data_IF_986255178095
#
_entry.id   IF_986255178095
#
_cell.length_a   1.000
_cell.length_b   1.000
_cell.length_c   1.000
_cell.angle_alpha   90.00
_cell.angle_beta   90.00
_cell.angle_gamma   90.00
#
_symmetry.space_group_name_H-M   'P 1'
#
loop_
_entity.id
_entity.type
_entity.pdbx_description
1 polymer ?
#
# COMPACT_ATOMS: atom_id res chain seq x y z
N UNK A 1 -4.22 25.22 6.50
CA UNK A 1 -2.59 25.33 6.55
C UNK A 1 -2.42 23.70 7.25
N UNK A 2 -1.46 22.85 6.73
CA UNK A 2 -0.72 22.14 6.86
C UNK A 2 0.26 21.66 6.81
N UNK A 3 1.15 21.56 7.87
CA UNK A 3 2.77 21.77 8.29
C UNK A 3 3.34 20.40 7.47
N UNK A 4 4.62 20.57 6.93
CA UNK A 4 5.42 19.77 6.72
C UNK A 4 5.84 18.99 7.79
N UNK A 5 5.34 17.71 8.26
CA UNK A 5 6.16 16.88 9.42
C UNK A 5 7.88 16.45 8.59
N UNK A 6 8.81 17.60 9.19
CA UNK A 6 9.98 16.35 8.98
C UNK A 6 10.57 15.18 8.72
N UNK A 7 11.03 14.42 8.30
CA UNK A 7 11.25 12.67 8.61
C UNK A 7 11.81 12.76 9.98
N UNK A 8 11.03 12.17 10.90
CA UNK A 8 11.54 11.39 11.59
C UNK A 8 11.36 9.62 11.69
N UNK A 9 12.59 9.21 11.76
CA UNK A 9 12.85 7.64 11.53
C UNK A 9 12.36 6.55 11.90
N UNK A 10 11.52 6.31 11.70
CA UNK A 10 10.71 4.93 12.43
C UNK A 10 11.67 4.28 12.75
N UNK A 11 11.47 4.03 14.21
CA UNK A 11 11.91 2.90 15.38
C UNK A 11 11.80 1.38 14.43
N UNK A 12 12.74 0.76 13.26
CA UNK A 12 12.34 -0.44 13.04
C UNK A 12 12.42 -1.26 13.93
N UNK A 13 11.11 -1.84 14.72
CA UNK A 13 10.58 -3.14 15.49
C UNK A 13 11.17 -3.57 14.88
N UNK A 14 12.39 -5.11 15.26
CA UNK A 14 12.64 -6.12 15.02
C UNK A 14 11.21 -7.15 15.00
N UNK A 15 10.57 -7.85 13.84
CA UNK A 15 9.69 -9.20 14.51
C UNK A 15 10.18 -10.24 15.92
N UNK A 16 9.32 -10.34 16.26
CA UNK A 16 9.93 -11.13 16.94
C UNK A 16 10.81 -12.93 16.94
N UNK A 17 11.45 -13.26 17.60
CA UNK A 17 12.17 -14.52 17.18
C UNK A 17 13.51 -14.87 17.01
N UNK A 18 14.21 -16.17 16.93
CA UNK A 18 15.49 -16.04 16.84
C UNK A 18 15.96 -15.16 15.09
N UNK A 19 16.75 -14.94 14.86
CA UNK A 19 17.27 -14.72 13.56
C UNK A 19 17.88 -16.30 12.47
N UNK A 20 17.43 -15.98 11.44
CA UNK A 20 17.44 -17.28 10.22
C UNK A 20 19.19 -17.53 10.40
N UNK A 21 18.85 -18.97 10.51
CA UNK A 21 20.28 -19.90 10.19
C UNK A 21 20.53 -20.24 8.49
N UNK A 22 21.82 -20.27 8.91
CA UNK A 22 22.60 -20.55 7.35
C UNK A 22 21.72 -21.17 6.45
N UNK A 23 21.62 -22.19 7.03
CA UNK A 23 20.94 -23.46 6.69
C UNK A 23 19.56 -23.03 5.82
N UNK A 24 18.84 -21.84 6.34
CA UNK A 24 17.49 -21.57 6.12
C UNK A 24 18.00 -20.14 4.97
N UNK A 25 18.52 -19.13 4.92
CA UNK A 25 19.56 -18.63 3.84
C UNK A 25 19.21 -19.54 3.06
N UNK A 26 19.90 -20.23 2.63
CA UNK A 26 20.24 -21.66 1.61
C UNK A 26 19.18 -22.11 0.82
N UNK A 27 18.11 -22.57 1.99
CA UNK A 27 16.88 -22.89 0.76
C UNK A 27 16.22 -21.46 0.79
N UNK A 28 16.11 -20.57 1.14
CA UNK A 28 15.77 -19.40 0.21
C UNK A 28 16.01 -18.83 -0.87
N UNK A 29 17.44 -18.46 -1.16
CA UNK A 29 18.23 -18.32 -1.93
C UNK A 29 18.04 -19.41 -3.18
N UNK A 30 18.11 -20.49 -3.12
CA UNK A 30 17.56 -21.94 -3.55
C UNK A 30 16.23 -21.38 -4.70
N UNK A 31 14.93 -21.32 -3.37
CA UNK A 31 13.45 -21.13 -3.93
C UNK A 31 13.26 -20.08 -4.41
N UNK A 32 14.47 -18.77 -4.10
CA UNK A 32 14.51 -17.88 -5.27
C UNK A 32 14.75 -17.93 -6.35
N UNK A 33 16.25 -18.81 -6.84
CA UNK A 33 16.61 -19.06 -7.87
C UNK A 33 15.40 -20.00 -8.72
N UNK A 34 14.79 -21.02 -8.35
CA UNK A 34 14.01 -22.04 -8.94
C UNK A 34 12.49 -21.55 -9.06
N UNK A 35 12.02 -20.89 -8.08
CA UNK A 35 10.19 -20.59 -8.42
C UNK A 35 10.30 -19.07 -9.13
N UNK A 36 9.15 -19.13 -9.94
CA UNK A 36 9.04 -18.31 -10.98
C UNK A 36 8.66 -16.75 -10.12
N UNK A 37 7.63 -17.24 -9.38
CA UNK A 37 6.68 -15.92 -8.54
C UNK A 37 5.67 -15.06 -9.22
N UNK A 38 5.13 -15.74 -9.88
CA UNK A 38 4.42 -14.98 -11.28
C UNK A 38 3.44 -14.17 -10.76
N UNK A 39 2.34 -14.41 -9.75
CA UNK A 39 1.53 -13.64 -9.23
C UNK A 39 2.25 -12.28 -8.65
N UNK A 40 3.20 -12.10 -8.01
CA UNK A 40 3.66 -11.16 -7.24
C UNK A 40 4.30 -10.34 -7.95
N UNK A 41 5.00 -10.59 -9.13
CA UNK A 41 5.54 -10.13 -10.57
C UNK A 41 4.63 -9.54 -11.56
N UNK A 42 3.53 -9.68 -11.24
CA UNK A 42 2.56 -8.71 -11.83
C UNK A 42 1.87 -7.70 -11.05
N UNK A 43 2.52 -7.39 -10.29
CA UNK A 43 2.63 -5.61 -9.59
C UNK A 43 3.28 -5.05 -10.40
N UNK A 44 2.51 -3.90 -10.79
CA UNK A 44 3.09 -3.10 -11.53
C UNK A 44 2.78 -1.80 -11.30
N UNK A 45 2.15 -1.79 -10.13
CA UNK A 45 2.09 -0.29 -9.57
C UNK A 45 2.47 0.22 -8.78
N UNK A 46 3.56 1.08 -8.17
CA UNK A 46 3.70 1.47 -6.60
C UNK A 46 3.19 2.80 -6.16
N UNK A 47 2.75 2.85 -5.28
CA UNK A 47 2.01 3.88 -4.69
C UNK A 47 2.16 4.29 -3.56
N UNK A 48 3.03 5.46 -3.16
CA UNK A 48 3.22 5.90 -1.51
C UNK A 48 2.42 6.89 -1.33
N UNK A 49 1.64 6.95 0.26
CA UNK A 49 0.71 7.19 0.97
C UNK A 49 0.74 7.50 2.55
N UNK A 50 -0.19 7.91 3.22
CA UNK A 50 -0.44 7.79 4.54
C UNK A 50 -1.64 7.43 4.89
N UNK A 51 -1.71 6.50 5.88
CA UNK A 51 -2.92 5.87 6.41
C UNK A 51 -2.87 6.18 7.86
N UNK A 52 -4.25 6.81 8.37
CA UNK A 52 -4.91 7.00 9.44
C UNK A 52 -5.03 5.90 10.15
N UNK A 53 -5.45 5.64 11.49
CA UNK A 53 -5.74 4.33 12.12
C UNK A 53 -7.26 5.08 11.99
N UNK A 54 -8.18 4.40 12.07
CA UNK A 54 -9.80 4.92 12.33
C UNK A 54 -10.45 4.90 13.69
N UNK A 55 -9.40 3.94 14.13
CA UNK A 55 -9.52 4.51 15.74
C UNK A 55 -8.68 5.31 16.65
N UNK A 56 -7.60 5.82 15.86
CA UNK A 56 -6.70 7.05 16.02
C UNK A 56 -6.46 7.79 15.22
N UNK A 57 -6.87 9.28 14.82
CA UNK A 57 -6.53 9.96 14.13
C UNK A 57 -5.33 10.91 14.00
N UNK A 58 -4.40 10.11 15.27
CA UNK A 58 -3.46 11.10 15.26
C UNK A 58 -2.29 10.27 15.11
N UNK A 59 -2.57 9.19 14.50
CA UNK A 59 -1.63 7.87 14.28
C UNK A 59 -1.79 8.04 12.85
N UNK A 60 -0.76 8.18 12.31
CA UNK A 60 -0.21 8.27 10.43
C UNK A 60 0.64 7.23 10.73
N UNK A 61 0.57 6.47 9.60
CA UNK A 61 2.04 5.36 9.47
C UNK A 61 2.29 5.52 7.52
N UNK A 62 3.13 5.82 7.01
CA UNK A 62 3.40 5.68 5.80
C UNK A 62 3.46 4.30 4.79
N UNK A 63 2.29 4.02 3.70
CA UNK A 63 2.31 3.08 3.49
C UNK A 63 2.95 3.00 2.10
N UNK A 64 3.57 1.30 1.21
CA UNK A 64 3.68 1.52 0.42
C UNK A 64 2.79 0.50 -0.55
N UNK A 65 1.82 0.73 -1.36
CA UNK A 65 1.28 -0.07 -2.25
C UNK A 65 1.83 -0.55 -3.49
N UNK A 66 1.83 -1.81 -3.38
CA UNK A 66 2.30 -2.68 -4.39
C UNK A 66 0.77 -3.32 -5.28
N UNK A 67 0.47 -2.75 -6.50
CA UNK A 67 -1.09 -3.40 -6.69
C UNK A 67 -0.60 -3.60 -8.15
N UNK A 68 -1.49 -4.45 -8.34
CA UNK A 68 -2.37 -5.00 -9.90
C UNK A 68 -3.56 -4.70 -10.35
N UNK A 69 -3.33 -4.18 -11.30
CA UNK A 69 -5.06 -3.93 -11.82
C UNK A 69 -5.59 -5.10 -12.53
N UNK A 70 -6.27 -5.95 -11.98
CA UNK A 70 -7.44 -6.72 -11.98
C UNK A 70 -8.25 -6.65 -12.96
N UNK A 71 -8.90 -5.52 -13.71
CA UNK A 71 -9.88 -5.08 -14.21
C UNK A 71 -10.00 -3.21 -14.44
N UNK A 72 -10.50 -2.53 -15.23
CA UNK A 72 -10.87 -1.07 -15.55
C UNK A 72 -11.14 -0.71 -14.08
N UNK A 73 -11.85 -1.27 -13.20
CA UNK A 73 -12.66 -0.82 -11.76
C UNK A 73 -12.07 -1.50 -10.63
N UNK A 74 -11.12 -2.53 -10.69
CA UNK A 74 -10.86 -3.18 -9.43
C UNK A 74 -9.08 -3.72 -9.76
N UNK A 75 -8.35 -2.41 -8.39
CA UNK A 75 -6.84 -3.19 -8.01
C UNK A 75 -7.05 -3.93 -6.86
N UNK A 76 -5.64 -4.95 -7.04
CA UNK A 76 -5.65 -5.07 -5.13
C UNK A 76 -4.03 -4.75 -5.42
N UNK A 77 -3.69 -5.09 -3.79
CA UNK A 77 -2.27 -3.99 -3.22
C UNK A 77 -2.05 -4.78 -2.12
N UNK A 78 -0.75 -5.16 -2.00
CA UNK A 78 0.12 -5.35 -1.16
C UNK A 78 0.33 -4.36 -0.67
N UNK A 79 0.43 -4.07 0.68
CA UNK A 79 0.63 -2.75 1.36
C UNK A 79 2.06 -3.17 2.60
N UNK A 80 3.07 -2.62 2.36
CA UNK A 80 4.40 -2.33 3.20
C UNK A 80 4.59 -1.02 3.71
N UNK A 81 5.40 -1.27 4.96
CA UNK A 81 5.93 -0.37 5.59
C UNK A 81 7.09 1.08 4.75
N UNK A 82 8.00 0.20 4.33
CA UNK A 82 8.83 0.76 3.10
C UNK A 82 8.89 -0.28 1.72
N UNK A 83 9.23 0.97 1.13
CA UNK A 83 10.07 0.18 -0.13
C UNK A 83 11.38 -0.38 -0.18
N UNK A 84 11.96 0.08 1.03
CA UNK A 84 13.61 -0.78 1.04
C UNK A 84 13.30 -2.27 1.59
N UNK A 85 14.18 -3.13 0.80
CA UNK A 85 13.94 -4.49 1.50
C UNK A 85 15.00 -4.82 2.68
N UNK A 86 14.72 -5.63 3.45
CA UNK A 86 13.47 -5.98 3.50
C UNK A 86 12.73 -5.27 4.11
N UNK A 87 11.60 -5.14 3.42
CA UNK A 87 10.01 -4.73 4.00
C UNK A 87 8.98 -5.31 4.53
N UNK A 88 8.52 -4.82 5.66
CA UNK A 88 7.01 -5.32 6.49
C UNK A 88 5.58 -5.19 5.59
N UNK A 89 5.53 -6.66 5.95
CA UNK A 89 4.11 -6.89 5.03
C UNK A 89 2.56 -6.18 5.90
N UNK A 90 2.72 -5.49 5.84
CA UNK A 90 1.52 -4.73 7.40
C UNK A 90 0.03 -4.71 6.42
N UNK A 91 -0.61 -4.98 5.27
CA UNK A 91 -2.06 -5.10 5.29
C UNK A 91 -1.98 -5.37 3.46
N UNK A 92 -3.29 -5.62 3.53
CA UNK A 92 -3.95 -5.41 1.65
C UNK A 92 -5.17 -4.48 1.30
N UNK A 93 -5.05 -3.65 0.30
CA UNK A 93 -6.32 -2.82 -0.16
C UNK A 93 -6.53 -3.37 -1.27
N UNK A 94 -8.03 -3.33 -1.01
CA UNK A 94 -8.98 -2.98 -2.23
C UNK A 94 -8.98 -1.68 -2.88
N UNK A 95 -9.27 -1.15 -4.52
CA UNK A 95 -9.47 0.10 -4.81
C UNK A 95 -11.03 -0.32 -6.28
N UNK A 96 -11.66 0.36 -5.70
CA UNK A 96 -12.71 0.15 -6.33
C UNK A 96 -13.17 1.51 -7.44
N UNK A 97 -13.94 1.72 -8.01
CA UNK A 97 -14.22 3.06 -9.15
C UNK A 97 -15.40 3.01 -8.46
N UNK A 98 -15.65 4.54 -8.54
CA UNK A 98 -16.82 5.36 -7.96
C UNK A 98 -18.33 4.28 -8.50
N UNK A 99 -18.62 3.80 -9.55
CA UNK A 99 -19.40 3.29 -10.11
C UNK A 99 -19.89 1.75 -9.40
N UNK A 100 -18.79 1.05 -8.60
CA UNK A 100 -18.58 -0.08 -8.06
C UNK A 100 -19.17 0.45 -6.55
N UNK A 101 -18.47 1.57 -6.15
CA UNK A 101 -18.60 1.94 -4.85
C UNK A 101 -20.14 2.20 -4.54
N UNK A 102 -21.04 3.14 -5.61
CA UNK A 102 -22.53 3.38 -5.38
C UNK A 102 -23.41 2.31 -5.27
N UNK A 103 -22.67 1.16 -5.90
CA UNK A 103 -23.95 -0.31 -5.56
C UNK A 103 -23.84 -0.76 -4.33
N UNK A 104 -23.01 -0.45 -3.83
CA UNK A 104 -22.80 -1.28 -2.38
C UNK A 104 -23.78 -0.75 -1.29
N UNK A 105 -23.76 -1.82 -0.41
CA UNK A 105 -24.81 -1.42 1.00
C UNK A 105 -23.82 -0.45 1.48
N UNK A 106 -25.10 0.41 2.27
CA UNK A 106 -24.50 1.45 3.27
C UNK A 106 -23.86 1.02 4.58
N UNK A 107 -23.58 0.32 4.88
CA UNK A 107 -22.39 -0.61 6.31
C UNK A 107 -21.52 -1.16 5.16
N UNK A 108 -21.05 -1.75 4.14
CA UNK A 108 -20.04 -2.02 3.57
C UNK A 108 -19.63 -0.22 2.61
N UNK A 109 -19.92 0.78 2.67
CA UNK A 109 -19.48 1.89 2.02
C UNK A 109 -18.74 2.44 3.66
N UNK A 110 -18.94 2.32 4.51
CA UNK A 110 -18.92 2.32 5.84
C UNK A 110 -17.09 2.07 5.57
N UNK A 111 -16.97 1.03 5.11
CA UNK A 111 -15.63 0.41 5.21
C UNK A 111 -14.61 0.84 4.06
N UNK A 112 -14.94 2.05 3.54
CA UNK A 112 -13.87 2.40 2.28
C UNK A 112 -13.97 4.06 2.61
N UNK A 113 -12.53 4.84 2.18
CA UNK A 113 -12.17 5.78 2.05
C UNK A 113 -12.10 6.58 0.60
N UNK A 114 -12.48 7.71 0.32
CA UNK A 114 -11.93 8.57 -0.69
C UNK A 114 -10.62 8.89 -1.09
N UNK A 115 -9.82 8.47 -2.48
CA UNK A 115 -8.46 8.31 -2.76
C UNK A 115 -8.63 9.91 -3.25
N UNK A 116 -9.94 10.66 -3.60
CA UNK A 116 -9.97 12.22 -3.48
C UNK A 116 -9.19 13.14 -2.91
N UNK A 117 -8.96 12.91 -1.62
CA UNK A 117 -8.19 13.93 -0.66
C UNK A 117 -6.81 13.13 -0.72
N UNK A 118 -6.17 12.10 -1.17
CA UNK A 118 -4.88 11.42 -0.84
C UNK A 118 -4.18 12.69 -2.11
N UNK A 119 -5.04 12.04 -3.34
CA UNK A 119 -4.39 12.68 -4.77
C UNK A 119 -4.27 13.88 -4.74
N UNK A 120 -5.39 14.64 -4.20
CA UNK A 120 -5.56 16.53 -4.33
C UNK A 120 -4.52 17.04 -3.80
N UNK A 121 -4.21 16.27 -1.82
CA UNK A 121 -3.30 17.05 -1.13
C UNK A 121 -1.92 16.86 -1.96
N UNK A 122 -1.42 15.69 -3.06
CA UNK A 122 -0.42 15.58 -3.15
C UNK A 122 0.12 14.51 -2.52
N UNK A 123 -0.36 13.72 -1.68
CA UNK A 123 0.01 12.63 -0.95
C UNK A 123 -0.04 11.33 -1.47
N UNK A 124 -0.14 11.11 -2.75
CA UNK A 124 -0.08 9.90 -3.37
C UNK A 124 0.79 10.22 -4.36
N UNK A 125 1.84 9.34 -4.04
CA UNK A 125 3.63 9.58 -4.95
C UNK A 125 4.06 8.44 -6.09
N UNK A 126 3.79 8.34 -6.90
CA UNK A 126 4.32 7.22 -7.81
C UNK A 126 5.74 7.16 -8.01
N UNK A 127 6.53 6.76 -7.48
CA UNK A 127 7.93 6.74 -7.34
C UNK A 127 8.72 6.11 -8.60
N UNK A 128 9.45 6.85 -8.96
CA UNK A 128 10.20 6.37 -10.43
C UNK A 128 9.53 6.18 -11.54
N UNK A 129 8.36 6.93 -11.79
CA UNK A 129 7.15 7.00 -12.82
C UNK A 129 7.32 8.58 -12.77
N UNK A 130 7.62 9.25 -14.13
CA UNK A 130 7.53 10.42 -14.80
C UNK A 130 5.93 11.17 -14.75
N UNK A 131 5.73 12.33 -13.65
CA UNK A 131 4.23 12.51 -13.67
C UNK A 131 3.66 12.73 -14.72
N UNK A 132 4.12 13.61 -15.95
CA UNK A 132 3.28 13.03 -17.30
C UNK A 132 2.69 12.00 -17.56
N UNK A 133 3.36 10.88 -17.34
CA UNK A 133 2.94 9.42 -18.29
C UNK A 133 1.88 9.20 -16.97
N UNK A 134 2.17 9.34 -15.61
CA UNK A 134 0.95 9.11 -14.79
C UNK A 134 -0.64 10.16 -14.55
N UNK A 135 -0.20 10.89 -14.94
CA UNK A 135 -1.57 12.53 -14.39
C UNK A 135 -2.46 11.78 -15.56
N UNK A 136 -2.59 11.40 -16.16
CA UNK A 136 -4.10 10.80 -16.77
C UNK A 136 -4.31 9.35 -15.99
N UNK A 137 -4.00 9.09 -15.08
CA UNK A 137 -4.54 8.07 -14.42
C UNK A 137 -4.40 8.06 -12.83
N UNK A 138 -4.12 9.25 -12.54
CA UNK A 138 -4.18 10.03 -11.61
C UNK A 138 -5.71 10.52 -11.38
N UNK A 139 -5.96 10.97 -12.57
CA UNK A 139 -7.46 11.72 -12.60
C UNK A 139 -8.25 10.59 -12.45
N UNK A 140 -8.09 9.30 -12.64
CA UNK A 140 -9.20 7.92 -12.43
C UNK A 140 -9.20 7.93 -11.66
N UNK A 141 -8.03 7.59 -10.78
CA UNK A 141 -7.87 7.00 -8.86
C UNK A 141 -8.25 8.13 -8.21
N UNK A 142 -8.59 9.43 -8.60
CA UNK A 142 -9.30 10.49 -8.41
C UNK A 142 -10.75 9.87 -7.63
N UNK A 143 -11.12 9.15 -8.83
CA UNK A 143 -12.93 8.33 -8.74
C UNK A 143 -12.86 7.41 -8.20
N UNK A 144 -11.69 6.78 -7.24
CA UNK A 144 -11.81 5.05 -6.50
C UNK A 144 -12.13 5.86 -4.88
N UNK A 145 -12.37 4.57 -4.36
CA UNK A 145 -12.26 4.16 -2.96
C UNK A 145 -11.37 3.54 -2.84
N UNK A 146 -10.99 2.89 -1.46
CA UNK A 146 -9.91 1.96 -1.20
C UNK A 146 -10.47 1.66 0.29
N UNK A 147 -10.34 0.40 0.12
CA UNK A 147 -10.55 -1.04 1.51
C UNK A 147 -9.54 -1.11 1.91
N UNK A 148 -8.47 -0.18 2.75
CA UNK A 148 -7.34 -1.13 3.59
C UNK A 148 -7.67 -1.53 4.67
N UNK A 149 -6.85 -3.03 5.27
CA UNK A 149 -7.05 -3.87 5.99
C UNK A 149 -5.32 -3.55 6.44
N UNK A 150 -5.06 -2.72 7.65
CA UNK A 150 -4.09 -2.91 8.31
C UNK A 150 -3.59 -3.99 9.16
N UNK A 151 -3.28 -5.22 9.16
CA UNK A 151 -3.01 -6.32 9.68
C UNK A 151 -1.51 -6.20 10.61
N UNK A 152 -0.86 -5.52 10.59
CA UNK A 152 0.49 -5.24 11.60
C UNK A 152 0.37 -3.88 11.58
N UNK A 153 0.30 -3.14 12.95
CA UNK A 153 0.84 -1.96 13.50
C UNK A 153 2.53 -2.13 13.64
N UNK A 154 3.00 -1.89 12.74
CA UNK A 154 4.50 -2.38 12.72
C UNK A 154 5.53 -0.48 13.17
N UNK A 155 4.12 0.17 14.03
CA UNK A 155 4.89 1.62 14.39
C UNK A 155 4.61 1.17 16.02
N UNK A 156 4.08 0.46 16.80
CA UNK A 156 4.60 -0.26 17.57
C UNK A 156 5.41 -1.67 18.39
#
# INVERSE_FOLDING_TARGET
>A
MAYVAENVGGQTVTPPGEAMTVGQHVVDKSAMMLQSLRPIKEMKQHVCTFALYSHDMNRQIETHHYATRLNQHFLQCAVYDSDHSPARLIGVEYIISENIYETLSKDEQKLWHSHAYEIKAGLWVNPRIPEMLVRPDLENLVKTYGKFWCTWQSDR
#
